data_IF_135329521289
#
_entry.id   IF_135329521289
#
_cell.length_a   1.000
_cell.length_b   1.000
_cell.length_c   1.000
_cell.angle_alpha   90.00
_cell.angle_beta   90.00
_cell.angle_gamma   90.00
#
_symmetry.space_group_name_H-M   'P 1'
#
loop_
_entity.id
_entity.type
_entity.pdbx_description
1 polymer ?
#
# COMPACT_ATOMS: atom_id res chain seq x y z
N UNK A 1 -11.68 -0.36 -19.98
CA UNK A 1 -10.52 0.40 -19.51
C UNK A 1 -10.47 -0.05 -17.88
N UNK A 2 -8.81 -0.03 -18.07
CA UNK A 2 -8.48 -1.14 -17.04
C UNK A 2 -8.53 0.47 -15.92
N UNK A 3 -8.84 -0.15 -14.79
CA UNK A 3 -9.07 0.75 -13.72
C UNK A 3 -7.95 0.28 -12.83
N UNK A 4 -6.66 1.05 -13.00
CA UNK A 4 -6.04 1.03 -12.61
C UNK A 4 -5.56 0.95 -10.93
N UNK A 5 -5.67 0.07 -10.24
CA UNK A 5 -5.13 0.24 -8.50
C UNK A 5 -3.50 1.28 -8.36
N UNK A 6 -4.27 1.69 -7.35
CA UNK A 6 -2.43 2.78 -7.04
C UNK A 6 -2.25 2.17 -5.24
N UNK A 7 -1.07 1.85 -4.99
CA UNK A 7 -0.67 2.04 -3.62
C UNK A 7 0.82 3.07 -3.52
N UNK A 8 1.03 3.27 -2.05
CA UNK A 8 2.04 4.44 -1.58
C UNK A 8 3.39 3.44 -1.61
N UNK A 9 4.56 3.90 -2.39
CA UNK A 9 5.97 3.14 -2.42
C UNK A 9 6.56 4.54 -2.31
N UNK A 10 7.74 4.31 -1.21
CA UNK A 10 8.90 4.32 -0.35
C UNK A 10 10.19 4.59 -0.98
N UNK A 11 10.47 6.11 -1.38
CA UNK A 11 12.15 6.14 -2.34
C UNK A 11 13.23 5.68 -1.54
N UNK A 12 12.99 5.35 -0.22
CA UNK A 12 14.25 5.40 0.31
C UNK A 12 14.23 3.68 0.69
N UNK A 13 13.82 2.58 0.21
CA UNK A 13 14.14 1.44 0.86
C UNK A 13 14.61 0.59 -0.75
N UNK A 14 15.99 0.09 -0.82
CA UNK A 14 16.50 -0.56 -1.88
C UNK A 14 15.72 -2.16 -1.95
N UNK A 15 15.46 -2.63 -2.66
CA UNK A 15 15.09 -4.35 -2.45
C UNK A 15 13.76 -5.01 -1.78
N UNK A 16 12.56 -4.53 -3.13
CA UNK A 16 11.30 -5.27 -2.53
C UNK A 16 10.63 -4.63 -1.41
N UNK A 17 10.86 -4.07 -0.46
CA UNK A 17 10.37 -3.67 0.84
C UNK A 17 10.05 -1.72 0.64
N UNK A 18 9.60 -1.69 -1.10
CA UNK A 18 9.26 -0.28 -1.05
C UNK A 18 7.68 0.01 -0.26
N UNK A 19 6.86 -0.82 -0.13
CA UNK A 19 5.34 -0.61 -0.18
C UNK A 19 4.40 -0.50 0.74
N UNK A 20 4.33 0.16 1.27
CA UNK A 20 3.67 1.24 2.66
C UNK A 20 2.01 0.13 2.87
N UNK A 21 1.88 0.22 4.16
CA UNK A 21 0.86 -0.76 4.24
C UNK A 21 0.03 0.44 5.09
N UNK A 22 0.92 0.52 6.85
CA UNK A 22 -0.14 0.90 7.80
C UNK A 22 1.24 1.46 8.89
N UNK A 23 0.72 2.32 9.53
CA UNK A 23 1.49 2.64 10.58
C UNK A 23 1.10 2.54 12.05
N UNK A 24 1.56 2.32 12.66
CA UNK A 24 1.38 1.89 14.18
C UNK A 24 2.09 1.85 15.38
N UNK A 25 1.85 0.77 16.52
CA UNK A 25 2.72 0.42 17.44
C UNK A 25 3.34 -0.97 16.84
N UNK A 26 4.11 -1.32 17.10
CA UNK A 26 5.16 -2.63 16.99
C UNK A 26 5.65 -3.06 18.28
N UNK A 27 5.83 -4.12 19.22
CA UNK A 27 6.17 -4.23 19.66
C UNK A 27 7.38 -3.24 20.74
N UNK A 28 6.01 -2.30 21.19
CA UNK A 28 6.41 -0.98 22.05
C UNK A 28 7.52 -0.29 21.56
N UNK A 29 7.29 -0.26 20.08
CA UNK A 29 7.87 0.59 19.39
C UNK A 29 6.53 1.72 18.99
N UNK A 30 6.55 3.17 19.26
CA UNK A 30 5.56 3.98 18.82
C UNK A 30 5.98 4.68 17.17
N UNK A 31 5.39 4.47 16.15
CA UNK A 31 5.43 4.40 15.05
C UNK A 31 5.92 3.53 14.31
N UNK A 32 5.76 2.38 14.24
CA UNK A 32 5.99 1.08 13.20
C UNK A 32 5.12 1.79 12.01
N UNK A 33 5.78 1.15 10.90
CA UNK A 33 5.63 1.36 9.83
C UNK A 33 6.17 0.19 8.77
N UNK A 34 4.84 -0.48 7.98
CA UNK A 34 4.82 -1.67 7.02
C UNK A 34 5.55 -1.43 5.90
N UNK A 35 6.47 -2.14 5.47
CA UNK A 35 6.99 -1.89 4.02
C UNK A 35 7.20 -3.26 3.75
N UNK A 36 6.63 -4.08 2.95
CA UNK A 36 6.68 -5.54 2.34
C UNK A 36 6.30 -5.67 1.56
N UNK A 37 5.64 -6.81 1.12
CA UNK A 37 5.56 -6.49 -0.60
C UNK A 37 4.13 -5.46 -1.11
N UNK A 38 3.70 -5.27 -2.65
CA UNK A 38 2.70 -5.04 -2.93
C UNK A 38 1.47 -5.28 -2.65
N UNK A 39 0.88 -6.38 -2.71
CA UNK A 39 -0.18 -7.68 -2.24
C UNK A 39 -0.27 -7.28 -1.43
N UNK A 40 0.62 -6.92 0.26
CA UNK A 40 0.29 -6.53 1.62
C UNK A 40 -0.05 -5.43 1.58
N UNK A 41 -0.06 -3.91 0.63
CA UNK A 41 0.24 -2.60 0.75
C UNK A 41 -1.30 -2.36 0.52
N UNK A 42 -1.83 -1.07 1.05
CA UNK A 42 -3.01 -0.44 0.93
C UNK A 42 -3.03 -0.40 -0.55
N UNK A 43 -4.28 -0.79 -0.85
CA UNK A 43 -5.05 0.18 -2.57
C UNK A 43 -5.67 0.85 -2.49
N UNK A 44 -5.69 1.74 -3.12
CA UNK A 44 -6.56 2.78 -3.45
C UNK A 44 -7.22 2.69 -4.65
N UNK A 45 -8.21 3.16 -5.52
CA UNK A 45 -8.95 2.83 -6.27
C UNK A 45 -8.38 4.36 -7.43
N UNK A 46 -7.98 5.54 -6.73
CA UNK A 46 -7.33 6.63 -7.78
C UNK A 46 -5.91 7.27 -7.28
N UNK A 47 -5.56 8.07 -8.04
CA UNK A 47 -4.39 8.53 -7.77
C UNK A 47 -4.17 9.16 -6.36
N UNK A 48 -5.68 10.19 -6.69
CA UNK A 48 -5.80 11.03 -5.60
C UNK A 48 -6.33 10.84 -4.18
N UNK A 49 -7.02 9.64 -4.15
CA UNK A 49 -7.21 8.91 -3.24
C UNK A 49 -5.86 8.33 -2.40
N UNK A 50 -4.82 8.35 -3.17
CA UNK A 50 -3.58 7.64 -2.39
C UNK A 50 -2.70 8.87 -2.13
N UNK A 51 -2.95 9.55 -2.75
CA UNK A 51 -2.02 11.06 -2.12
C UNK A 51 -3.17 11.60 -1.01
N UNK A 52 -3.86 11.95 -1.14
CA UNK A 52 -5.02 12.76 0.07
C UNK A 52 -4.71 11.71 1.28
N UNK A 53 -4.65 9.86 1.14
CA UNK A 53 -3.99 9.52 2.24
C UNK A 53 -3.01 10.24 2.99
N UNK A 54 -1.47 9.99 1.77
CA UNK A 54 -0.57 10.33 2.32
C UNK A 54 -0.77 11.68 3.15
N UNK A 55 -1.17 12.75 2.08
CA UNK A 55 -0.90 14.45 2.80
C UNK A 55 -1.75 14.33 4.24
N UNK A 56 -3.00 13.49 4.57
CA UNK A 56 -3.79 13.36 5.95
C UNK A 56 -3.39 12.59 6.66
N UNK A 57 -3.28 10.99 6.38
CA UNK A 57 -3.08 9.99 7.36
C UNK A 57 -1.46 9.74 7.79
N UNK A 58 -0.29 10.04 6.84
CA UNK A 58 0.97 9.74 6.95
C UNK A 58 1.72 11.01 8.19
N UNK A 59 2.70 10.56 8.97
CA UNK A 59 3.19 11.50 9.55
C UNK A 59 3.77 12.66 8.90
N UNK A 60 3.82 13.55 9.05
CA UNK A 60 4.67 14.60 8.17
C UNK A 60 6.01 14.03 7.95
N UNK A 61 6.60 13.82 8.67
CA UNK A 61 8.54 13.32 8.47
C UNK A 61 8.22 12.08 7.04
N UNK A 62 7.16 11.65 7.11
CA UNK A 62 7.35 10.21 6.32
C UNK A 62 7.11 10.88 4.87
N UNK A 63 6.01 11.77 4.69
CA UNK A 63 5.09 12.55 3.47
C UNK A 63 6.28 12.65 2.54
N UNK A 64 7.61 13.29 2.30
CA UNK A 64 8.37 13.68 1.12
C UNK A 64 8.91 12.37 0.67
N UNK A 65 9.03 11.40 1.45
CA UNK A 65 9.64 10.06 1.35
C UNK A 65 8.97 8.69 0.30
N UNK A 66 7.25 9.54 0.35
CA UNK A 66 6.41 8.93 -0.31
C UNK A 66 5.81 9.39 -1.44
N UNK A 67 5.49 8.51 -2.17
CA UNK A 67 4.29 8.48 -2.87
C UNK A 67 3.54 8.17 -3.70
N UNK A 68 2.21 8.10 -4.92
CA UNK A 68 1.06 6.73 -5.10
C UNK A 68 2.06 6.19 -6.27
N UNK A 69 1.97 4.92 -6.39
CA UNK A 69 2.51 4.34 -7.62
C UNK A 69 1.39 3.19 -8.13
N UNK A 70 1.66 3.41 -9.32
CA UNK A 70 0.25 2.38 -9.92
C UNK A 70 0.60 0.80 -9.74
N UNK A 71 -0.37 0.05 -9.28
CA UNK A 71 -0.66 -1.70 -8.63
C UNK A 71 -1.38 -2.05 -9.85
N UNK A 72 -0.17 -2.70 -11.06
CA UNK A 72 -1.24 -3.03 -12.25
C UNK A 72 -1.27 -4.68 -12.09
N UNK A 73 -1.75 -5.43 -13.66
CA UNK A 73 -2.03 -6.30 -13.67
C UNK A 73 -1.19 -7.15 -13.81
N UNK A 74 0.63 -6.48 -14.12
CA UNK A 74 1.62 -7.23 -14.33
C UNK A 74 2.25 -7.43 -12.82
N UNK A 75 1.92 -6.88 -11.85
CA UNK A 75 2.41 -6.86 -10.41
C UNK A 75 2.00 -7.23 -9.42
N UNK A 76 0.40 -8.31 -9.45
CA UNK A 76 0.07 -9.30 -8.71
C UNK A 76 0.82 -10.46 -8.84
N UNK A 77 1.02 -10.73 -7.14
CA UNK A 77 1.31 -12.12 -7.51
C UNK A 77 0.10 -13.34 -6.76
N UNK A 78 0.62 -14.33 -6.94
CA UNK A 78 -0.27 -15.79 -6.21
C UNK A 78 -1.11 -15.25 -5.05
N UNK A 79 -1.00 -14.49 -4.15
CA UNK A 79 -1.59 -13.95 -2.84
C UNK A 79 -3.11 -13.11 -3.23
N UNK A 80 -2.20 -12.11 -4.52
CA UNK A 80 -3.77 -11.40 -5.22
C UNK A 80 -4.75 -11.94 -5.98
N UNK A 81 -4.65 -13.44 -6.07
CA UNK A 81 -5.48 -14.18 -7.72
C UNK A 81 -7.03 -13.94 -7.07
N UNK A 82 -7.30 -13.88 -6.18
CA UNK A 82 -8.75 -12.83 -6.12
C UNK A 82 -9.03 -11.20 -6.67
N UNK A 83 -8.03 -10.23 -5.55
CA UNK A 83 -7.96 -9.06 -6.30
C UNK A 83 -8.12 -8.88 -8.05
N UNK A 84 -7.16 -10.04 -8.14
CA UNK A 84 -6.78 -10.01 -9.69
C UNK A 84 -7.89 -10.20 -10.38
N UNK A 85 -8.66 -11.17 -10.02
CA UNK A 85 -10.17 -12.07 -10.76
C UNK A 85 -11.05 -10.91 -11.08
N UNK A 86 -11.67 -10.16 -9.47
CA UNK A 86 -12.08 -9.09 -9.48
C UNK A 86 -12.00 -7.86 -10.69
N UNK A 87 -10.82 -7.65 -10.57
CA UNK A 87 -9.85 -5.92 -11.46
C UNK A 87 -10.05 -6.33 -12.58
N UNK A 88 -10.31 -7.82 -12.92
CA UNK A 88 -9.93 -8.20 -14.75
C UNK A 88 -11.51 -8.42 -15.13
N UNK A 89 -12.09 -9.33 -14.00
CA UNK A 89 -13.97 -8.87 -14.37
C UNK A 89 -14.51 -7.36 -14.37
N UNK A 90 -13.84 -6.52 -14.23
CA UNK A 90 -14.27 -4.90 -13.68
C UNK A 90 -15.26 -5.08 -12.75
N UNK A 91 -15.54 -5.95 -11.49
CA UNK A 91 -16.50 -5.99 -10.83
C UNK A 91 -16.64 -5.57 -9.99
N UNK A 92 -16.90 -4.72 -9.08
CA UNK A 92 -16.57 -3.48 -7.51
C UNK A 92 -15.74 -4.46 -6.71
N UNK A 93 -14.57 -3.91 -6.35
CA UNK A 93 -13.42 -4.78 -5.46
C UNK A 93 -13.70 -4.17 -4.15
N UNK A 94 -14.33 -5.15 -2.58
CA UNK A 94 -14.39 -4.82 -1.72
C UNK A 94 -13.70 -4.20 -0.81
N UNK A 95 -13.60 -3.50 0.23
CA UNK A 95 -12.73 -2.23 0.67
C UNK A 95 -12.04 -3.21 1.52
N UNK A 96 -12.44 -4.41 2.08
CA UNK A 96 -11.52 -5.46 2.78
C UNK A 96 -10.23 -5.79 1.77
N UNK A 97 -10.48 -6.15 0.75
CA UNK A 97 -9.54 -6.44 -0.54
C UNK A 97 -8.62 -5.72 -1.05
N UNK A 98 -9.14 -4.45 -0.68
CA UNK A 98 -7.96 -3.01 -0.64
C UNK A 98 -7.37 -2.64 0.50
N UNK A 99 -7.26 -3.06 1.65
CA UNK A 99 -7.44 -2.97 2.94
C UNK A 99 -5.64 -3.74 3.36
N UNK A 100 -4.24 -2.87 3.91
CA UNK A 100 -3.50 -3.48 3.80
C UNK A 100 -3.66 -5.13 4.98
N UNK A 101 -2.85 -5.70 4.49
CA UNK A 101 -2.83 -7.15 5.23
C UNK A 101 -2.23 -6.33 6.66
N UNK A 102 -3.45 -6.76 7.90
CA UNK A 102 -2.42 -6.69 9.27
C UNK A 102 -1.20 -7.49 9.57
N UNK A 103 -0.54 -6.82 10.67
CA UNK A 103 0.96 -7.23 11.01
C UNK A 103 1.68 -7.20 10.43
N UNK A 104 1.67 -6.31 9.19
CA UNK A 104 2.55 -6.23 8.20
C UNK A 104 4.13 -4.70 8.75
N UNK A 105 3.50 -3.79 9.76
CA UNK A 105 4.44 -3.28 10.50
C UNK A 105 6.09 -3.67 10.50
N UNK A 106 7.01 -3.00 10.38
CA UNK A 106 8.25 -3.15 10.48
C UNK A 106 8.53 -2.01 11.28
N UNK A 107 9.29 -2.07 11.86
CA UNK A 107 10.41 -1.06 12.32
C UNK A 107 10.93 -0.02 11.41
N UNK A 108 10.71 1.15 11.60
CA UNK A 108 11.46 2.40 10.87
C UNK A 108 11.61 3.13 12.12
N UNK A 109 13.02 3.23 12.00
CA UNK A 109 13.54 4.52 13.21
C UNK A 109 13.74 5.57 12.13
N UNK A 110 13.01 6.54 12.79
CA UNK A 110 13.39 8.29 12.25
C UNK A 110 15.06 8.48 11.62
#
# INVERSE_FOLDING_TARGET
MEHDLYLIQCDHMSGGMCYYAEHGEKCGVPDAVGYDTAAHARKFRTYEDAQTYIDTQMPEWARPSHHPASYRSGSFIMEDAGLRAQHNAGVPISDAMLSATPGRLRVWLR
#
